data_IF_499634229448
#
_entry.id   IF_499634229448
#
_cell.length_a   1.000
_cell.length_b   1.000
_cell.length_c   1.000
_cell.angle_alpha   90.00
_cell.angle_beta   90.00
_cell.angle_gamma   90.00
#
_symmetry.space_group_name_H-M   'P 1'
#
loop_
_entity.id
_entity.type
_entity.pdbx_description
1 polymer ?
#
# COMPACT_ATOMS: atom_id res chain seq x y z
N UNK A 1 -0.22 12.02 18.11
CA UNK A 1 -0.19 10.53 17.67
C UNK A 1 0.66 9.65 18.16
N UNK A 2 1.91 10.22 18.56
CA UNK A 2 3.01 9.08 19.44
C UNK A 2 2.54 9.08 20.49
N UNK A 3 1.61 10.08 21.41
CA UNK A 3 1.85 9.74 22.87
C UNK A 3 0.86 8.61 23.22
N UNK A 4 -0.42 8.47 22.23
CA UNK A 4 -1.43 6.97 21.92
C UNK A 4 -0.59 5.89 22.30
N UNK A 5 0.65 5.60 21.08
CA UNK A 5 0.98 4.35 20.78
C UNK A 5 2.00 4.21 22.02
N UNK A 6 2.44 4.75 22.85
CA UNK A 6 3.26 5.14 24.11
C UNK A 6 2.17 4.69 25.54
N UNK A 7 0.77 4.87 25.44
CA UNK A 7 0.28 4.77 26.23
C UNK A 7 -0.22 2.75 26.54
N UNK A 8 -0.01 2.46 25.60
CA UNK A 8 -0.62 0.88 25.66
C UNK A 8 -0.03 0.19 26.25
N UNK A 9 1.33 0.26 25.62
CA UNK A 9 2.42 -0.69 26.51
C UNK A 9 2.78 0.01 27.36
N UNK A 10 2.64 0.74 28.05
CA UNK A 10 2.80 1.61 29.26
C UNK A 10 1.66 1.21 30.23
N UNK A 11 0.82 1.05 29.92
CA UNK A 11 -0.54 1.00 30.63
C UNK A 11 -0.85 -0.87 30.80
N UNK A 12 -0.42 -1.46 29.73
CA UNK A 12 -0.14 -3.00 29.94
C UNK A 12 0.56 -3.23 30.73
N UNK A 13 2.70 -2.86 30.73
CA UNK A 13 3.35 -2.84 31.85
C UNK A 13 3.09 -2.57 33.07
N UNK A 14 2.24 -1.58 33.23
CA UNK A 14 1.52 -0.84 34.43
C UNK A 14 0.21 -2.25 34.87
N UNK A 15 -0.45 -2.46 34.49
CA UNK A 15 -1.36 -3.94 34.47
C UNK A 15 -0.80 -5.16 34.79
N UNK A 16 0.33 -5.60 34.16
CA UNK A 16 0.96 -6.49 34.45
C UNK A 16 1.97 -6.06 35.88
N UNK A 17 2.60 -5.03 36.49
CA UNK A 17 3.09 -4.75 37.24
C UNK A 17 2.61 -4.78 38.60
N UNK A 18 0.91 -4.14 38.31
CA UNK A 18 0.03 -4.52 39.09
C UNK A 18 -0.21 -6.19 39.37
N UNK A 19 -0.37 -7.01 38.90
CA UNK A 19 -0.74 -8.10 38.95
C UNK A 19 0.38 -9.00 39.25
N UNK A 20 1.42 -8.66 39.13
CA UNK A 20 2.87 -9.05 40.32
C UNK A 20 3.28 -8.87 40.65
N UNK A 21 2.61 -7.68 42.04
CA UNK A 21 2.63 -7.30 43.33
C UNK A 21 2.16 -8.40 43.87
N UNK A 22 3.01 -9.15 44.99
CA UNK A 22 3.03 -10.27 45.94
C UNK A 22 1.84 -10.56 46.48
N UNK A 23 0.74 -9.95 46.87
CA UNK A 23 -0.43 -10.41 47.14
C UNK A 23 -1.51 -11.04 45.90
N UNK A 24 -1.61 -11.00 45.03
CA UNK A 24 -2.53 -11.00 43.76
C UNK A 24 -2.13 -12.68 43.27
N UNK A 25 -3.34 -13.51 44.08
CA UNK A 25 -3.42 -14.79 43.18
C UNK A 25 -3.70 -14.75 41.78
N UNK A 26 -2.81 -14.82 41.07
CA UNK A 26 -3.11 -14.93 39.46
C UNK A 26 -4.17 -15.92 38.75
N UNK A 27 -5.22 -16.09 38.73
CA UNK A 27 -6.04 -17.12 38.57
C UNK A 27 -5.79 -17.42 37.05
N UNK A 28 -5.69 -18.93 36.57
CA UNK A 28 -5.39 -20.01 35.43
C UNK A 28 -6.49 -18.79 34.07
N UNK A 29 -7.84 -18.11 34.47
CA UNK A 29 -8.06 -17.53 33.72
C UNK A 29 -7.91 -16.18 33.15
N UNK A 30 -7.21 -15.27 34.35
CA UNK A 30 -6.02 -14.18 33.49
C UNK A 30 -4.95 -14.22 32.70
N UNK A 31 -4.18 -15.73 32.88
CA UNK A 31 -3.17 -15.70 32.20
C UNK A 31 -3.82 -16.49 30.78
N UNK A 32 -4.72 -17.08 30.69
CA UNK A 32 -5.30 -17.45 28.89
C UNK A 32 -5.96 -15.58 28.34
N UNK A 33 -6.67 -15.20 29.39
CA UNK A 33 -7.04 -13.90 28.57
C UNK A 33 -6.10 -13.20 28.31
N UNK A 34 -4.56 -12.44 28.99
CA UNK A 34 -3.36 -12.31 28.60
C UNK A 34 -2.67 -12.60 27.47
N UNK A 35 -2.46 -14.05 27.35
CA UNK A 35 -2.15 -15.17 26.24
C UNK A 35 -3.37 -14.69 25.05
N UNK A 36 -4.45 -14.68 25.14
CA UNK A 36 -5.31 -14.09 24.21
C UNK A 36 -5.61 -12.13 23.72
N UNK A 37 -4.99 -11.60 24.24
CA UNK A 37 -4.70 -10.29 24.21
C UNK A 37 -3.19 -10.01 23.80
N UNK A 38 -2.55 -10.90 24.05
CA UNK A 38 -1.16 -10.66 23.50
C UNK A 38 -0.91 -10.38 21.54
N UNK A 39 -1.66 -11.41 20.93
CA UNK A 39 -1.42 -11.16 19.64
C UNK A 39 -2.20 -9.68 19.11
N UNK A 40 -2.91 -9.40 19.74
CA UNK A 40 -3.81 -8.15 19.07
C UNK A 40 -2.96 -6.97 19.56
N UNK A 41 -2.11 -7.00 20.45
CA UNK A 41 -0.83 -6.24 21.11
C UNK A 41 0.16 -6.01 20.45
N UNK A 42 0.65 -7.27 19.99
CA UNK A 42 1.47 -7.31 18.81
C UNK A 42 1.12 -6.97 17.93
N UNK A 43 -0.03 -7.32 16.93
CA UNK A 43 -0.41 -6.55 15.70
C UNK A 43 -0.49 -5.26 15.65
N UNK A 44 -1.12 -4.34 16.75
CA UNK A 44 -0.99 -2.82 16.86
C UNK A 44 0.18 -1.89 16.98
N UNK A 45 1.46 -2.81 17.80
CA UNK A 45 2.50 -2.84 17.86
C UNK A 45 3.28 -2.71 16.36
N UNK A 46 3.18 -3.52 15.93
CA UNK A 46 4.29 -3.97 14.33
C UNK A 46 3.32 -2.98 13.28
N UNK A 47 1.41 -2.33 13.20
CA UNK A 47 1.79 -1.88 12.62
C UNK A 47 1.77 -0.27 12.63
N UNK A 48 1.82 -0.20 14.04
CA UNK A 48 2.31 1.03 14.41
C UNK A 48 3.88 1.51 14.24
N UNK A 49 4.64 0.57 14.57
CA UNK A 49 6.18 0.26 13.99
C UNK A 49 5.93 0.77 12.39
N UNK A 50 5.64 -0.09 11.40
CA UNK A 50 5.40 -0.01 9.93
C UNK A 50 4.74 1.91 9.85
N UNK A 51 3.81 2.28 10.29
CA UNK A 51 3.49 4.11 10.19
C UNK A 51 5.06 4.60 10.29
N UNK A 52 5.24 4.27 11.53
CA UNK A 52 6.80 5.15 11.97
C UNK A 52 7.84 5.06 10.79
N UNK A 53 8.13 3.82 10.60
CA UNK A 53 9.39 3.70 10.16
C UNK A 53 9.03 3.93 8.31
N UNK A 54 7.75 4.02 7.75
CA UNK A 54 7.63 4.24 6.59
C UNK A 54 7.44 5.93 6.23
N UNK A 55 7.16 7.05 7.63
CA UNK A 55 7.16 8.08 7.39
C UNK A 55 8.92 8.50 7.78
N UNK A 56 9.47 8.20 7.95
CA UNK A 56 11.13 8.19 8.15
C UNK A 56 11.51 7.42 7.23
N UNK A 57 11.34 6.93 5.87
CA UNK A 57 11.68 6.26 5.14
C UNK A 57 11.05 7.70 3.87
N UNK A 58 10.36 7.75 4.21
CA UNK A 58 9.75 8.47 2.59
C UNK A 58 10.88 9.83 2.97
N UNK A 59 10.93 10.81 4.09
CA UNK A 59 11.87 11.84 4.35
C UNK A 59 12.84 11.94 4.11
N UNK A 60 13.52 11.07 3.93
CA UNK A 60 14.75 10.29 3.31
C UNK A 60 15.00 10.10 2.29
N UNK A 61 13.99 9.58 1.20
CA UNK A 61 13.53 9.57 0.02
C UNK A 61 13.58 10.70 -0.92
N UNK A 62 14.45 11.35 -1.51
CA UNK A 62 14.46 12.76 -2.73
C UNK A 62 13.28 12.36 -3.64
N UNK A 63 13.15 11.21 -3.94
CA UNK A 63 12.04 11.07 -5.35
C UNK A 63 10.44 11.07 -4.59
N UNK A 64 10.44 11.20 -3.20
CA UNK A 64 9.40 11.36 -2.23
C UNK A 64 8.93 12.91 -2.20
N UNK A 65 9.72 14.03 -2.52
CA UNK A 65 9.81 15.22 -2.82
C UNK A 65 9.56 15.63 -3.94
N UNK A 66 10.33 14.95 -5.23
CA UNK A 66 10.60 15.63 -6.53
C UNK A 66 9.27 14.71 -7.50
N UNK A 67 8.88 15.17 -8.11
CA UNK A 67 7.94 14.85 -9.82
C UNK A 67 9.00 14.64 -10.70
N UNK A 68 8.47 13.21 -10.95
CA UNK A 68 8.68 12.54 -12.20
C UNK A 68 8.69 12.31 -13.54
N UNK A 69 9.59 12.96 -14.96
CA UNK A 69 8.67 13.31 -16.06
C UNK A 69 9.16 11.47 -16.63
N UNK A 70 8.18 10.88 -17.00
CA UNK A 70 8.30 9.52 -17.78
C UNK A 70 7.68 10.09 -19.18
N UNK A 71 8.31 8.89 -20.27
CA UNK A 71 8.12 9.52 -21.46
C UNK A 71 7.04 7.89 -21.62
N UNK A 72 5.98 7.68 -22.01
CA UNK A 72 5.26 6.46 -22.57
C UNK A 72 5.26 6.10 -23.63
N UNK A 73 5.51 4.99 -24.49
CA UNK A 73 5.11 4.79 -26.00
C UNK A 73 4.47 3.28 -26.10
N UNK A 74 3.49 3.21 -27.01
CA UNK A 74 2.37 2.50 -27.36
C UNK A 74 2.80 2.29 -28.40
N UNK A 75 3.28 1.58 -29.22
CA UNK A 75 3.29 1.81 -30.96
C UNK A 75 3.99 3.00 -31.23
N UNK A 76 2.74 3.70 -31.83
CA UNK A 76 2.91 4.90 -32.65
C UNK A 76 2.93 6.18 -31.68
N UNK A 77 2.39 5.74 -31.08
CA UNK A 77 1.93 6.84 -29.56
C UNK A 77 2.85 6.74 -28.97
N UNK A 78 3.40 8.00 -28.25
CA UNK A 78 4.60 8.85 -27.70
C UNK A 78 3.91 9.65 -26.74
N UNK A 79 3.57 9.68 -25.50
CA UNK A 79 3.38 10.97 -24.65
C UNK A 79 3.91 11.12 -23.65
N UNK A 80 4.53 12.60 -23.04
CA UNK A 80 4.92 12.91 -22.24
C UNK A 80 4.51 12.80 -21.04
N UNK A 81 4.61 12.67 -19.83
CA UNK A 81 3.65 12.66 -18.37
C UNK A 81 5.02 13.13 -17.72
N UNK A 82 4.14 14.12 -17.17
CA UNK A 82 4.36 15.07 -15.57
C UNK A 82 4.15 14.82 -14.89
N UNK A 83 4.63 14.06 -13.61
CA UNK A 83 3.80 13.39 -12.50
C UNK A 83 4.41 14.21 -11.67
N UNK A 84 3.31 13.82 -10.65
CA UNK A 84 3.53 14.00 -9.14
C UNK A 84 4.28 13.27 -8.27
N UNK A 85 4.96 12.90 -7.41
CA UNK A 85 5.23 11.78 -6.24
C UNK A 85 4.47 10.81 -6.63
N UNK A 86 3.14 10.94 -6.09
CA UNK A 86 2.04 10.51 -5.71
C UNK A 86 1.70 9.64 -7.00
N UNK A 87 1.10 9.91 -8.32
CA UNK A 87 1.03 9.90 -9.22
C UNK A 87 1.94 9.32 -9.72
N UNK A 88 3.27 9.30 -9.78
CA UNK A 88 4.45 8.53 -10.16
C UNK A 88 4.26 7.16 -9.23
N UNK A 89 4.19 7.07 -8.49
CA UNK A 89 4.07 6.13 -7.31
C UNK A 89 2.67 5.25 -7.79
N UNK A 90 2.21 5.89 -8.12
CA UNK A 90 0.60 5.11 -8.22
C UNK A 90 0.86 4.83 -9.92
N UNK A 91 1.61 5.16 -10.32
CA UNK A 91 1.73 4.24 -12.33
C UNK A 91 3.00 3.34 -11.74
N UNK A 92 4.29 3.68 -10.87
CA UNK A 92 5.04 2.32 -10.64
C UNK A 92 3.71 1.38 -10.46
N UNK A 93 3.30 1.20 -9.44
CA UNK A 93 2.18 0.21 -8.77
C UNK A 93 1.35 -0.44 -10.09
N UNK A 94 0.82 -0.06 -10.78
CA UNK A 94 -0.02 0.03 -11.89
C UNK A 94 0.75 -0.75 -12.60
N UNK A 95 1.98 -0.47 -13.23
CA UNK A 95 2.59 -1.31 -14.03
C UNK A 95 2.95 -2.21 -13.13
N UNK A 96 3.79 -2.80 -11.88
CA UNK A 96 3.83 -3.65 -11.13
C UNK A 96 2.95 -4.55 -10.86
N UNK A 97 1.79 -4.73 -11.15
CA UNK A 97 0.32 -5.27 -11.07
C UNK A 97 0.33 -5.79 -12.17
N UNK A 98 0.87 -5.36 -13.65
CA UNK A 98 0.70 -5.73 -14.81
C UNK A 98 -0.70 -6.14 -15.42
N UNK A 99 -1.73 -5.44 -14.77
CA UNK A 99 -3.18 -5.60 -15.14
C UNK A 99 -3.16 -4.61 -16.32
N UNK A 100 -3.91 -4.76 -17.14
CA UNK A 100 -4.72 -3.63 -18.51
C UNK A 100 -5.10 -2.64 -17.68
N UNK A 101 -4.45 -1.24 -17.90
CA UNK A 101 -5.04 -0.23 -17.24
C UNK A 101 -4.79 1.14 -18.33
N UNK A 102 -5.99 1.83 -18.09
CA UNK A 102 -5.77 3.06 -18.81
C UNK A 102 -5.84 4.16 -17.71
N UNK A 103 -4.36 5.28 -18.18
CA UNK A 103 -3.69 6.30 -17.22
C UNK A 103 -4.47 7.44 -17.84
N UNK A 104 -5.33 8.11 -17.02
CA UNK A 104 -6.31 9.31 -16.97
C UNK A 104 -5.52 10.14 -17.73
N UNK A 105 -5.18 10.99 -18.29
CA UNK A 105 -4.66 12.13 -18.85
C UNK A 105 -5.31 13.29 -19.33
N UNK A 106 -5.01 14.89 -19.36
CA UNK A 106 -5.92 15.78 -19.63
C UNK A 106 -5.87 15.76 -21.61
N UNK A 107 -5.07 14.72 -21.92
CA UNK A 107 -4.47 14.64 -23.54
C UNK A 107 -5.21 13.50 -24.30
N UNK A 108 -6.13 12.71 -23.15
CA UNK A 108 -7.06 11.57 -23.16
C UNK A 108 -6.23 10.17 -22.15
N UNK A 109 -7.12 9.43 -22.80
CA UNK A 109 -6.67 7.97 -21.55
C UNK A 109 -4.95 7.08 -22.65
N UNK A 110 -4.42 6.67 -22.10
CA UNK A 110 -2.84 6.67 -22.48
C UNK A 110 -3.27 5.16 -22.06
N UNK A 111 -3.13 3.66 -22.80
CA UNK A 111 -3.04 2.62 -22.53
C UNK A 111 -2.08 1.99 -22.35
N UNK A 112 -1.99 1.43 -20.71
CA UNK A 112 -0.79 0.57 -20.21
C UNK A 112 -1.38 -0.97 -20.41
N UNK A 113 0.11 -1.57 -21.06
CA UNK A 113 -0.20 -2.54 -21.71
C UNK A 113 1.34 -3.21 -21.65
N UNK A 114 1.55 -4.63 -21.38
CA UNK A 114 2.25 -5.33 -21.58
C UNK A 114 3.50 -4.71 -22.76
N UNK A 115 2.99 -3.98 -23.67
CA UNK A 115 3.75 -3.93 -24.87
C UNK A 115 4.31 -2.19 -24.70
N UNK A 116 3.87 -1.66 -23.75
CA UNK A 116 3.85 -0.01 -23.47
C UNK A 116 5.47 0.06 -22.97
N UNK A 117 6.61 0.79 -24.10
CA UNK A 117 7.66 1.26 -23.11
C UNK A 117 7.67 2.58 -22.79
N UNK A 118 8.37 2.33 -22.07
CA UNK A 118 8.72 3.56 -20.73
C UNK A 118 10.26 4.39 -20.94
N UNK A 119 10.51 4.94 -20.77
CA UNK A 119 11.70 6.06 -20.66
C UNK A 119 11.81 7.34 -20.16
N UNK A 120 12.49 7.27 -19.09
CA UNK A 120 12.98 7.75 -17.58
C UNK A 120 12.77 7.38 -16.28
N UNK A 121 13.16 8.27 -15.72
CA UNK A 121 13.18 7.33 -13.72
C UNK A 121 12.18 7.22 -13.51
N UNK A 122 11.67 6.43 -13.18
CA UNK A 122 10.31 5.66 -12.16
C UNK A 122 10.80 5.94 -10.01
N UNK A 123 10.13 6.04 -9.84
CA UNK A 123 10.19 5.95 -8.38
C UNK A 123 10.35 5.13 -8.11
N UNK A 124 11.39 4.81 -7.18
CA UNK A 124 11.82 2.83 -6.60
C UNK A 124 10.25 2.45 -5.89
N UNK A 125 10.05 1.06 -5.87
CA UNK A 125 9.46 0.51 -5.79
C UNK A 125 8.62 0.61 -4.02
N UNK A 126 9.76 0.76 -3.64
CA UNK A 126 9.78 1.36 -2.13
C UNK A 126 8.51 2.29 -1.55
N UNK A 127 9.42 3.73 -2.83
CA UNK A 127 8.27 4.91 -2.30
C UNK A 127 6.30 4.68 -2.02
N UNK A 128 6.27 3.64 -3.53
CA UNK A 128 4.80 3.27 -3.44
C UNK A 128 4.50 2.47 -2.45
N UNK A 129 5.46 1.52 -1.91
CA UNK A 129 5.06 0.75 -0.75
C UNK A 129 4.69 1.76 0.78
N UNK A 130 5.71 2.96 0.83
CA UNK A 130 5.35 3.46 2.04
C UNK A 130 4.26 4.57 2.07
N UNK A 131 4.04 4.89 0.72
CA UNK A 131 2.58 5.83 0.75
C UNK A 131 1.58 5.32 1.03
N UNK A 132 1.75 3.57 0.52
CA UNK A 132 0.24 2.96 0.92
C UNK A 132 0.06 2.54 1.92
N UNK A 133 0.84 1.82 3.06
CA UNK A 133 1.15 1.97 4.24
C UNK A 133 0.21 3.13 4.90
N UNK A 134 0.94 4.27 4.47
CA UNK A 134 0.41 5.48 5.36
C UNK A 134 -0.93 6.04 4.31
N UNK A 135 -1.63 5.05 3.97
CA UNK A 135 -2.97 5.53 3.15
C UNK A 135 -3.08 6.68 2.29
N UNK A 136 -2.05 6.73 2.02
CA UNK A 136 -2.33 8.47 1.18
C UNK A 136 -1.89 8.04 -0.14
N UNK A 137 -1.54 6.75 -0.58
CA UNK A 137 -1.79 6.40 -2.58
C UNK A 137 -3.43 6.14 -2.93
N UNK A 138 -3.66 7.19 -3.69
CA UNK A 138 -4.93 6.95 -4.00
C UNK A 138 -4.44 6.91 -5.94
N UNK A 139 -4.50 5.60 -6.19
CA UNK A 139 -4.96 6.05 -7.31
C UNK A 139 -6.22 6.16 -8.36
N UNK A 140 -7.36 5.70 -7.71
CA UNK A 140 -8.25 5.80 -8.51
C UNK A 140 -8.51 7.23 -9.67
N UNK A 141 -8.29 8.39 -9.09
CA UNK A 141 -8.19 9.82 -10.56
C UNK A 141 -7.83 9.52 -11.51
N UNK A 142 -7.02 8.39 -11.40
CA UNK A 142 -5.46 8.90 -12.53
C UNK A 142 -5.50 6.98 -13.15
N UNK A 143 -6.22 6.60 -12.98
CA UNK A 143 -6.20 5.06 -13.51
C UNK A 143 -7.78 4.36 -13.65
N UNK A 144 -7.79 3.29 -14.38
CA UNK A 144 -9.08 2.99 -14.69
C UNK A 144 -8.62 1.25 -15.18
N UNK A 145 -8.82 0.52 -14.30
CA UNK A 145 -8.37 -0.77 -14.54
C UNK A 145 -9.41 -1.55 -15.97
N UNK A 146 -8.88 -2.19 -16.54
CA UNK A 146 -9.71 -2.56 -17.80
C UNK A 146 -9.92 -4.32 -17.65
N UNK A 147 -10.97 -4.55 -18.19
CA UNK A 147 -11.48 -5.85 -17.75
C UNK A 147 -10.02 -7.17 -18.74
N UNK A 148 -9.32 -8.10 -18.31
CA UNK A 148 -8.97 -8.77 -19.10
C UNK A 148 -9.54 -9.51 -20.37
N UNK A 149 -9.60 -9.70 -21.38
CA UNK A 149 -10.41 -10.63 -22.79
C UNK A 149 -10.79 -11.86 -21.82
N UNK A 150 -9.43 -12.35 -21.01
CA UNK A 150 -9.85 -13.70 -20.75
C UNK A 150 -11.35 -14.24 -19.61
N UNK A 151 -12.11 -13.13 -19.55
CA UNK A 151 -12.79 -13.09 -18.29
C UNK A 151 -14.13 -13.47 -19.21
N UNK A 152 -14.13 -12.85 -20.25
CA UNK A 152 -15.42 -12.64 -21.65
C UNK A 152 -15.03 -14.37 -21.86
N UNK A 153 -14.26 -15.23 -22.52
CA UNK A 153 -13.86 -16.47 -22.77
C UNK A 153 -14.62 -17.35 -22.09
N UNK A 154 -14.27 -17.10 -20.79
CA UNK A 154 -15.07 -18.36 -19.40
C UNK A 154 -16.58 -17.66 -19.49
N UNK A 155 -17.00 -16.57 -19.29
CA UNK A 155 -18.27 -16.62 -19.31
C UNK A 155 -19.22 -17.20 -20.81
N UNK A 156 -18.61 -17.32 -21.39
CA UNK A 156 -19.03 -17.71 -23.28
C UNK A 156 -19.03 -19.47 -23.17
N UNK A 157 -17.94 -20.06 -22.62
CA UNK A 157 -17.62 -21.37 -22.25
C UNK A 157 -18.67 -21.86 -21.25
N UNK A 158 -19.27 -21.49 -20.46
CA UNK A 158 -20.50 -21.86 -19.78
C UNK A 158 -21.92 -21.84 -20.15
N UNK A 159 -21.91 -20.77 -21.02
CA UNK A 159 -23.36 -21.18 -21.85
C UNK A 159 -23.35 -22.04 -22.73
N UNK A 160 -22.55 -22.73 -22.85
CA UNK A 160 -22.11 -23.97 -24.03
C UNK A 160 -22.67 -25.56 -23.59
N UNK A 161 -22.86 -25.58 -22.45
CA UNK A 161 -22.83 -26.98 -22.07
C UNK A 161 -24.12 -27.64 -21.92
N UNK A 162 -25.35 -28.36 -23.00
CA UNK A 162 -26.39 -28.65 -22.88
C UNK A 162 -26.56 -30.05 -21.45
#
# INVERSE_FOLDING_TARGET
MTLVIWLIPILLAVAVFWTLRADTRISADQIWALAAAAPLVVALCAAGYSHMESRATLTQLPSAQQGAFITVQNGLQVVGLDLSPEEAACFERTLRTGTRAEWLTEGGPVPLNSHTELRGQLPPPELARHLAILGRLNCQPYVRALADDSAAETATASQASP
#
